data_IF_374677689558
#
_entry.id   IF_374677689558
#
_cell.length_a   1.000
_cell.length_b   1.000
_cell.length_c   1.000
_cell.angle_alpha   90.00
_cell.angle_beta   90.00
_cell.angle_gamma   90.00
#
_symmetry.space_group_name_H-M   'P 1'
#
loop_
_entity.id
_entity.type
_entity.pdbx_description
1 polymer ?
#
# COMPACT_ATOMS: atom_id res chain seq x y z
N UNK A 1 11.47 -19.06 12.09
CA UNK A 1 10.66 -18.99 11.62
C UNK A 1 9.84 -17.77 11.41
N UNK A 2 10.21 -16.97 10.62
CA UNK A 2 10.34 -15.49 10.42
C UNK A 2 9.78 -14.77 9.26
N UNK A 3 8.51 -15.23 9.02
CA UNK A 3 7.60 -14.53 7.63
C UNK A 3 6.78 -13.22 8.37
N UNK A 4 7.03 -12.61 9.16
CA UNK A 4 6.36 -11.41 9.94
C UNK A 4 7.24 -10.69 10.76
N UNK A 5 8.91 -10.97 10.98
CA UNK A 5 9.54 -10.33 12.07
C UNK A 5 9.52 -8.43 11.52
N UNK A 6 9.75 -8.82 10.12
CA UNK A 6 9.75 -7.05 9.00
C UNK A 6 8.64 -6.26 9.72
N UNK A 7 7.57 -6.73 10.00
CA UNK A 7 5.88 -5.99 10.32
C UNK A 7 6.34 -5.18 11.69
N UNK A 8 7.25 -5.68 12.75
CA UNK A 8 7.72 -4.62 13.89
C UNK A 8 8.94 -3.39 13.78
N UNK A 9 9.37 -3.85 11.92
CA UNK A 9 10.09 -2.68 11.89
C UNK A 9 9.63 -1.38 11.31
N UNK A 10 8.13 -1.73 11.03
CA UNK A 10 7.40 -0.75 10.31
C UNK A 10 7.23 0.86 10.99
N UNK A 11 7.55 1.82 10.25
CA UNK A 11 7.87 3.33 11.04
C UNK A 11 6.26 3.75 11.08
N UNK A 12 5.10 3.33 10.52
CA UNK A 12 3.79 3.14 10.91
C UNK A 12 3.06 2.89 12.34
N UNK A 13 3.77 1.93 12.87
CA UNK A 13 3.96 1.72 14.75
C UNK A 13 4.03 2.77 15.38
N UNK A 14 4.63 4.14 14.83
CA UNK A 14 4.65 5.25 15.54
C UNK A 14 4.14 6.35 15.07
N UNK A 15 3.05 6.11 13.90
CA UNK A 15 2.12 7.27 13.96
C UNK A 15 0.66 6.30 13.69
N UNK A 16 -0.21 7.44 13.95
CA UNK A 16 -1.67 7.32 14.01
C UNK A 16 -2.15 6.43 12.97
N UNK A 17 -3.10 4.50 13.19
CA UNK A 17 -3.32 3.77 12.31
C UNK A 17 -4.40 4.73 11.62
N UNK A 18 -5.42 5.99 11.91
CA UNK A 18 -6.62 6.32 11.18
C UNK A 18 -5.78 7.39 10.01
N UNK A 19 -3.95 7.30 9.97
CA UNK A 19 -3.99 7.98 8.71
C UNK A 19 -3.57 6.99 7.83
N UNK A 20 -3.61 5.94 8.47
CA UNK A 20 -3.06 4.70 6.92
C UNK A 20 -4.88 4.47 6.56
N UNK A 21 -5.85 4.27 7.22
CA UNK A 21 -7.08 3.39 6.80
C UNK A 21 -7.80 4.86 7.08
N UNK A 22 -8.73 5.09 5.70
CA UNK A 22 -9.56 6.05 5.80
C UNK A 22 -10.90 5.48 6.81
N UNK A 23 -11.60 6.88 7.65
CA UNK A 23 -13.00 6.26 7.74
C UNK A 23 -13.80 6.39 6.59
N UNK A 24 -15.30 5.56 7.00
CA UNK A 24 -16.07 5.34 5.70
C UNK A 24 -16.94 6.51 5.45
N UNK A 25 -16.94 6.72 4.60
CA UNK A 25 -17.04 7.96 3.45
C UNK A 25 -16.38 8.82 3.17
N UNK A 26 -15.18 8.62 3.60
CA UNK A 26 -14.02 9.64 3.62
C UNK A 26 -13.94 9.51 2.33
N UNK A 27 -14.21 11.21 1.19
CA UNK A 27 -13.84 11.29 -0.44
C UNK A 27 -13.11 12.50 -0.94
N UNK A 28 -12.62 12.32 -1.65
CA UNK A 28 -12.33 13.31 -2.55
C UNK A 28 -10.80 14.52 -1.80
N UNK A 29 -10.48 15.21 -1.86
CA UNK A 29 -9.06 16.15 -1.47
C UNK A 29 -9.27 15.67 0.35
N UNK A 30 -9.49 15.22 1.16
CA UNK A 30 -9.27 14.53 2.25
C UNK A 30 -8.71 13.39 2.22
N UNK A 31 -9.51 12.63 1.19
CA UNK A 31 -9.14 11.13 0.93
C UNK A 31 -7.65 11.16 0.39
N UNK A 32 -7.22 12.17 -0.54
CA UNK A 32 -5.82 12.26 -0.72
C UNK A 32 -5.11 12.99 -0.20
N UNK A 33 -5.18 14.14 0.32
CA UNK A 33 -4.36 14.46 1.42
C UNK A 33 -3.83 13.26 2.72
N UNK A 34 -4.98 12.80 3.41
CA UNK A 34 -4.18 11.59 4.52
C UNK A 34 -3.64 10.66 3.47
N UNK A 35 -3.91 10.20 2.53
CA UNK A 35 -2.78 8.86 1.35
C UNK A 35 -1.81 9.52 1.46
N UNK A 36 -1.56 11.20 1.13
CA UNK A 36 -0.15 11.76 0.81
C UNK A 36 0.83 11.87 2.16
N UNK A 37 0.09 12.45 3.25
CA UNK A 37 0.68 11.98 4.73
C UNK A 37 0.73 10.45 5.00
N UNK A 38 0.11 9.49 4.37
CA UNK A 38 0.44 8.41 5.02
C UNK A 38 2.02 7.68 4.08
N UNK A 39 1.78 8.18 3.22
CA UNK A 39 3.11 7.85 2.21
C UNK A 39 4.20 8.42 2.42
N UNK A 40 4.08 9.71 3.27
CA UNK A 40 5.32 10.08 3.43
C UNK A 40 6.08 9.76 5.08
N UNK A 41 5.29 8.84 5.65
CA UNK A 41 5.73 8.13 6.76
C UNK A 41 6.32 6.76 5.94
N UNK A 42 5.63 6.68 4.86
CA UNK A 42 6.28 5.03 4.25
C UNK A 42 7.37 5.71 3.90
N UNK A 43 8.16 6.81 3.12
CA UNK A 43 9.25 7.09 2.49
C UNK A 43 10.27 6.92 3.35
N UNK A 44 9.82 6.94 4.54
CA UNK A 44 11.37 6.65 5.62
C UNK A 44 11.43 5.21 6.42
N UNK A 45 10.15 4.06 5.62
CA UNK A 45 10.28 3.13 6.60
C UNK A 45 11.71 2.26 5.75
N UNK A 46 12.00 1.54 6.65
CA UNK A 46 12.87 0.30 6.18
C UNK A 46 12.31 -0.55 5.83
N UNK A 47 10.87 -0.98 5.93
CA UNK A 47 10.48 -2.12 5.70
C UNK A 47 9.71 -2.06 4.38
N UNK A 48 9.62 -0.54 3.40
CA UNK A 48 8.92 -0.77 2.64
C UNK A 48 8.70 -1.38 1.63
N UNK A 49 9.24 -1.90 1.02
CA UNK A 49 9.25 -2.57 -0.22
C UNK A 49 8.31 -4.10 0.01
N UNK A 50 9.19 -4.31 1.42
CA UNK A 50 8.51 -5.71 1.99
C UNK A 50 6.87 -5.75 2.15
N UNK A 51 6.61 -4.89 2.89
CA UNK A 51 5.61 -4.09 2.99
C UNK A 51 4.59 -4.17 1.64
N UNK A 52 5.15 -3.47 0.42
CA UNK A 52 4.61 -3.37 -0.71
C UNK A 52 4.18 -4.26 -1.33
N UNK A 53 5.34 -5.27 -1.38
CA UNK A 53 5.10 -6.76 -1.94
C UNK A 53 4.25 -7.29 -1.51
N UNK A 54 4.15 -7.66 -0.04
CA UNK A 54 3.01 -8.24 0.76
C UNK A 54 1.77 -7.80 0.62
N UNK A 55 1.49 -6.14 0.58
CA UNK A 55 0.18 -5.83 0.12
C UNK A 55 -0.63 -6.20 -1.46
N UNK A 56 -0.12 -6.07 -2.36
CA UNK A 56 0.27 -6.68 -3.41
C UNK A 56 -0.32 -8.12 -3.80
N UNK A 57 0.51 -9.12 -3.07
CA UNK A 57 0.47 -10.17 -3.00
C UNK A 57 -1.34 -10.95 -2.32
N UNK A 58 -1.16 -10.15 -1.27
CA UNK A 58 -2.48 -10.36 -0.51
C UNK A 58 -3.51 -9.81 -1.34
N UNK A 59 -3.34 -8.56 -2.29
CA UNK A 59 -4.77 -7.75 -2.85
C UNK A 59 -5.08 -6.90 -1.86
N UNK A 60 -4.44 -6.41 -0.92
CA UNK A 60 -5.41 -5.66 0.22
C UNK A 60 -5.85 -4.54 0.06
N UNK A 61 -7.14 -4.83 0.38
CA UNK A 61 -8.20 -3.61 -0.21
C UNK A 61 -8.29 -2.19 0.17
N UNK A 62 -7.66 -1.84 1.45
CA UNK A 62 -7.42 -0.87 2.16
C UNK A 62 -6.47 -0.33 2.55
N UNK A 63 -6.89 1.25 2.87
CA UNK A 63 -5.47 2.23 3.37
C UNK A 63 -4.21 2.38 2.58
N UNK A 64 -3.67 2.42 3.35
CA UNK A 64 -1.90 3.35 2.28
C UNK A 64 -0.91 1.75 2.89
N UNK A 65 -0.30 0.92 2.24
CA UNK A 65 0.97 0.35 2.67
C UNK A 65 1.57 0.50 1.57
N UNK A 66 2.72 0.44 1.85
CA UNK A 66 4.56 0.58 1.08
C UNK A 66 4.79 1.44 0.42
N UNK A 67 3.69 2.82 0.59
CA UNK A 67 3.85 3.60 -0.22
C UNK A 67 2.82 4.02 -1.36
N UNK A 68 1.73 3.19 -1.26
CA UNK A 68 0.97 2.94 -1.89
C UNK A 68 -0.32 3.47 -1.77
N UNK A 69 -1.63 3.81 -2.12
CA UNK A 69 -2.65 3.99 -2.37
C UNK A 69 -3.55 3.01 -2.64
N UNK A 70 -4.88 2.45 -1.96
CA UNK A 70 -6.07 1.34 -2.52
C UNK A 70 -5.69 1.34 -4.34
N UNK A 71 -5.68 3.18 -4.45
CA UNK A 71 -6.11 3.26 -6.14
C UNK A 71 -4.70 2.71 -6.66
N UNK A 72 -4.06 3.39 -5.97
CA UNK A 72 -2.44 2.84 -7.02
C UNK A 72 -2.14 0.99 -6.79
N UNK A 73 -2.35 0.38 -5.90
CA UNK A 73 -2.44 -0.84 -5.71
C UNK A 73 -3.33 -1.23 -7.14
N UNK A 74 -4.68 -0.77 -6.79
CA UNK A 74 -5.17 -1.60 -7.89
C UNK A 74 -5.05 -1.42 -9.22
N UNK A 75 -4.45 0.32 -9.43
CA UNK A 75 -3.69 0.31 -11.11
C UNK A 75 -2.41 -0.44 -11.01
N UNK A 76 -1.57 -0.90 -10.79
CA UNK A 76 -0.61 -1.51 -10.84
C UNK A 76 -0.78 -3.15 -10.99
N UNK A 77 -1.88 -3.92 -10.20
CA UNK A 77 -2.41 -5.14 -10.41
C UNK A 77 -2.98 -5.14 -11.56
N UNK A 78 -3.82 -4.28 -11.93
CA UNK A 78 -4.23 -4.08 -13.39
C UNK A 78 -3.41 -4.09 -14.53
N UNK A 79 -2.47 -3.34 -14.40
CA UNK A 79 -1.05 -3.24 -15.40
C UNK A 79 -0.43 -4.89 -14.90
N UNK A 80 -0.33 -5.08 -13.57
CA UNK A 80 0.65 -6.21 -14.09
C UNK A 80 -0.20 -7.40 -15.07
N UNK A 81 -1.57 -7.56 -14.48
CA UNK A 81 -2.33 -8.57 -15.20
C UNK A 81 -2.33 -8.34 -16.51
N UNK A 82 -2.46 -7.14 -17.06
CA UNK A 82 -2.37 -6.79 -18.77
C UNK A 82 -1.20 -6.86 -19.51
N UNK A 83 -0.15 -7.34 -18.29
CA UNK A 83 0.91 -7.15 -19.05
C UNK A 83 1.40 -8.99 -19.24
N UNK A 84 0.75 -9.84 -18.33
CA UNK A 84 0.62 -11.31 -18.53
C UNK A 84 -0.06 -11.51 -19.76
N UNK A 85 -1.47 -11.03 -19.78
CA UNK A 85 -2.19 -11.38 -20.85
C UNK A 85 -1.51 -11.19 -22.12
N UNK A 86 -0.59 -9.95 -22.25
CA UNK A 86 0.29 -9.57 -23.55
C UNK A 86 1.14 -10.48 -23.83
N UNK A 87 1.85 -11.43 -22.59
CA UNK A 87 2.74 -11.85 -23.07
C UNK A 87 2.47 -13.71 -23.69
N UNK A 88 1.41 -13.65 -23.12
CA UNK A 88 0.74 -15.26 -23.55
C UNK A 88 0.01 -15.16 -24.66
N UNK A 89 -0.13 -14.02 -25.30
CA UNK A 89 -0.85 -13.81 -26.51
C UNK A 89 0.63 -13.53 -27.96
N UNK A 90 1.98 -13.73 -27.76
CA UNK A 90 2.60 -13.71 -28.48
C UNK A 90 3.06 -14.94 -28.15
#
# INVERSE_FOLDING_TARGET
>A
MDLWEWQFEGACRQADPDLFFHPEGERGSARRRRAEAAKAVCATCPVLEQCREQSLAVREPYGVWGGLSEDERAALLAQRARTVVARTSA
#
